data_IF_239732383869
#
_entry.id   IF_239732383869
#
_cell.length_a   1.000
_cell.length_b   1.000
_cell.length_c   1.000
_cell.angle_alpha   90.00
_cell.angle_beta   90.00
_cell.angle_gamma   90.00
#
_symmetry.space_group_name_H-M   'P 1'
#
loop_
_entity.id
_entity.type
_entity.pdbx_description
1 polymer ?
#
# COMPACT_ATOMS: atom_id res chain seq x y z
N UNK A 1 -1.68 5.89 18.67
CA UNK A 1 -1.46 4.13 18.81
C UNK A 1 -1.36 3.34 17.71
N UNK A 2 -2.18 4.16 16.37
CA UNK A 2 -1.43 3.06 15.14
C UNK A 2 -0.61 3.80 13.88
N UNK A 3 0.66 4.63 14.48
CA UNK A 3 0.99 5.32 13.74
C UNK A 3 2.22 4.18 13.25
N UNK A 4 2.50 3.29 13.66
CA UNK A 4 3.26 2.37 12.82
C UNK A 4 2.57 1.69 11.97
N UNK A 5 1.51 1.28 12.05
CA UNK A 5 0.46 0.29 10.99
C UNK A 5 0.19 1.41 9.61
N UNK A 6 -0.34 2.63 10.04
CA UNK A 6 -0.77 3.65 9.30
C UNK A 6 0.83 3.76 8.27
N UNK A 7 2.19 4.18 8.78
CA UNK A 7 3.02 4.59 8.65
C UNK A 7 3.55 3.83 7.44
N UNK A 8 3.23 2.22 7.70
CA UNK A 8 3.52 1.37 6.79
C UNK A 8 2.88 1.05 5.33
N UNK A 9 1.25 1.14 5.37
CA UNK A 9 0.55 1.58 4.52
C UNK A 9 0.82 3.00 3.69
N UNK A 10 0.77 4.18 3.77
CA UNK A 10 1.22 5.26 3.47
C UNK A 10 2.62 5.11 2.60
N UNK A 11 3.81 4.57 3.14
CA UNK A 11 5.61 5.00 2.53
C UNK A 11 5.38 3.65 1.68
N UNK A 12 4.13 2.92 1.64
CA UNK A 12 4.54 1.49 0.36
C UNK A 12 4.14 2.23 -0.52
N UNK A 13 5.54 2.21 -1.53
CA UNK A 13 5.26 2.67 -2.95
C UNK A 13 6.45 2.44 -4.07
N UNK A 14 6.23 2.72 -5.03
CA UNK A 14 7.51 2.87 -6.18
C UNK A 14 8.77 3.52 -5.37
N UNK A 15 9.72 2.68 -4.50
CA UNK A 15 11.29 3.67 -4.18
C UNK A 15 12.20 3.77 -4.86
N UNK A 16 12.40 3.11 -6.16
CA UNK A 16 12.86 3.54 -6.98
C UNK A 16 11.76 2.86 -8.31
N UNK A 17 12.51 3.62 -10.12
CA UNK A 17 11.73 2.83 -11.11
C UNK A 17 12.16 1.03 -11.27
N UNK A 18 10.82 0.60 -11.10
CA UNK A 18 10.49 -0.58 -11.68
C UNK A 18 11.10 -1.76 -9.61
N UNK A 19 11.28 -0.89 -8.85
CA UNK A 19 11.32 -1.39 -7.90
C UNK A 19 10.42 -1.00 -7.00
N UNK A 20 9.22 -2.04 -6.07
CA UNK A 20 8.39 -1.66 -5.27
C UNK A 20 8.52 -1.81 -3.80
N UNK A 21 8.42 -1.93 -2.95
CA UNK A 21 8.83 -1.88 -1.56
C UNK A 21 7.48 -1.87 -0.62
N UNK A 22 7.11 -3.07 0.05
CA UNK A 22 6.19 -3.08 0.73
C UNK A 22 6.16 -4.04 2.00
N UNK A 23 5.13 -3.95 3.11
CA UNK A 23 5.19 -4.62 4.24
C UNK A 23 6.34 -3.85 5.38
N UNK A 24 6.98 -4.67 6.30
CA UNK A 24 7.72 -4.16 7.15
C UNK A 24 9.44 -4.07 6.59
N UNK A 25 9.50 -4.21 5.32
CA UNK A 25 10.73 -3.63 4.68
C UNK A 25 10.46 -2.16 4.48
N UNK A 26 9.53 -1.54 4.40
CA UNK A 26 9.00 -0.08 4.29
C UNK A 26 10.00 0.35 5.52
N UNK A 27 9.33 -0.32 6.63
CA UNK A 27 10.16 0.59 7.83
C UNK A 27 11.49 0.30 8.19
N UNK A 28 12.42 -0.44 7.23
CA UNK A 28 13.96 -0.28 7.59
C UNK A 28 14.04 0.84 6.35
N UNK A 29 13.70 0.80 5.60
CA UNK A 29 14.36 1.78 4.84
C UNK A 29 13.80 3.43 4.80
N UNK A 30 12.74 3.66 5.55
CA UNK A 30 12.06 4.72 5.60
C UNK A 30 11.86 5.47 7.06
N UNK A 31 12.47 4.23 8.52
CA UNK A 31 12.87 4.22 9.78
C UNK A 31 11.92 4.49 10.48
N UNK A 32 10.44 3.53 10.18
CA UNK A 32 9.49 3.82 10.42
C UNK A 32 8.93 2.55 11.76
N UNK A 33 8.50 3.25 12.66
CA UNK A 33 7.96 1.90 13.81
C UNK A 33 7.55 1.15 13.88
N UNK A 34 7.79 0.17 14.17
CA UNK A 34 7.74 -1.59 13.94
C UNK A 34 6.01 -1.94 14.87
N UNK A 35 5.44 -2.14 13.93
CA UNK A 35 3.90 -2.59 14.94
C UNK A 35 3.42 -4.04 15.67
N UNK A 36 4.91 -4.90 16.10
CA UNK A 36 4.45 -5.96 16.77
C UNK A 36 3.97 -6.99 16.11
N UNK A 37 2.55 -7.66 16.69
CA UNK A 37 2.05 -9.13 16.76
C UNK A 37 0.76 -8.52 15.95
N UNK A 38 0.94 -7.79 15.12
CA UNK A 38 -0.13 -7.52 14.05
C UNK A 38 -0.14 -7.18 12.97
N UNK A 39 -1.19 -7.61 12.04
CA UNK A 39 -0.99 -8.09 10.87
C UNK A 39 -1.82 -7.04 9.22
N UNK A 40 -2.45 -6.41 10.08
CA UNK A 40 -3.50 -5.50 9.51
C UNK A 40 -2.79 -4.60 8.55
N UNK A 41 -1.87 -4.01 8.77
CA UNK A 41 -0.69 -3.06 7.73
C UNK A 41 -0.34 -3.66 6.85
N UNK A 42 0.07 -4.80 7.09
CA UNK A 42 0.85 -6.02 6.17
C UNK A 42 0.14 -6.47 5.11
N UNK A 43 -1.41 -6.44 5.43
CA UNK A 43 -2.35 -6.97 4.19
C UNK A 43 -2.66 -5.77 3.62
N UNK A 44 -2.47 -4.40 4.00
CA UNK A 44 -3.15 -3.46 3.30
C UNK A 44 -2.08 -2.92 2.54
N UNK A 45 -0.53 -2.93 2.76
CA UNK A 45 0.78 -2.84 2.31
C UNK A 45 0.58 -3.41 1.14
N UNK A 46 0.82 -4.44 1.01
CA UNK A 46 0.70 -5.53 0.33
C UNK A 46 -0.59 -5.32 -0.94
N UNK A 47 -1.59 -5.38 -0.47
CA UNK A 47 -2.77 -4.97 -1.65
C UNK A 47 -2.54 -3.15 -2.31
N UNK A 48 -1.99 -1.64 -1.90
CA UNK A 48 -1.39 -1.30 -2.29
C UNK A 48 -0.41 -1.54 -3.13
N UNK A 49 0.67 -2.21 -2.91
CA UNK A 49 1.71 -2.60 -3.64
C UNK A 49 1.30 -3.37 -5.43
N UNK A 50 0.23 -4.36 -4.77
CA UNK A 50 0.00 -4.87 -5.89
C UNK A 50 -1.13 -4.08 -7.02
N UNK A 51 -1.83 -3.10 -6.58
CA UNK A 51 -2.28 -1.92 -7.10
C UNK A 51 -1.00 -0.87 -8.25
N UNK A 52 0.04 -0.51 -7.23
CA UNK A 52 1.06 0.16 -7.91
C UNK A 52 1.55 -0.54 -8.90
N UNK A 53 1.93 -2.24 -8.93
CA UNK A 53 2.29 -3.19 -10.08
C UNK A 53 2.04 -2.89 -11.05
N UNK A 54 0.16 -3.13 -10.69
CA UNK A 54 -0.61 -3.28 -12.02
C UNK A 54 -0.55 -1.80 -12.78
N UNK A 55 -0.29 -0.87 -12.47
CA UNK A 55 -0.08 0.91 -12.49
C UNK A 55 0.98 0.92 -13.58
N UNK A 56 1.95 0.37 -12.47
CA UNK A 56 3.27 0.06 -13.58
C UNK A 56 3.09 -0.33 -14.65
N UNK A 57 2.86 -1.33 -15.24
CA UNK A 57 2.54 -2.18 -15.99
C UNK A 57 1.28 -1.77 -16.99
N UNK A 58 0.77 -0.94 -16.85
CA UNK A 58 -0.16 0.27 -17.75
C UNK A 58 -1.71 -0.57 -17.38
N UNK A 59 -1.89 -1.72 -16.68
CA UNK A 59 -3.06 -2.16 -16.28
C UNK A 59 -4.19 -2.09 -15.56
N UNK A 60 -5.61 -2.30 -15.74
CA UNK A 60 -6.57 -1.14 -14.87
C UNK A 60 -5.80 -1.52 -13.75
N UNK A 61 -6.41 -0.58 -12.47
CA UNK A 61 -6.36 -0.77 -11.44
C UNK A 61 -7.07 0.30 -10.47
N UNK A 62 -7.38 0.24 -9.37
CA UNK A 62 -8.12 1.15 -8.21
C UNK A 62 -7.81 2.34 -7.90
N UNK A 63 -6.14 2.91 -8.07
CA UNK A 63 -5.53 4.12 -7.59
C UNK A 63 -5.87 5.01 -8.69
N UNK A 64 -6.08 4.58 -9.97
CA UNK A 64 -6.16 5.83 -11.20
C UNK A 64 -7.55 5.64 -11.43
N UNK A 65 -8.29 4.58 -10.70
CA UNK A 65 -9.80 4.66 -11.06
C UNK A 65 -10.35 3.63 -12.34
N UNK A 66 -9.36 3.13 -13.15
CA UNK A 66 -9.82 2.55 -14.13
C UNK A 66 -9.86 1.22 -14.12
N UNK A 67 -10.29 0.67 -12.98
CA UNK A 67 -10.58 -0.67 -12.82
C UNK A 67 -12.05 -0.58 -13.63
N UNK A 68 -12.12 -1.83 -14.36
CA UNK A 68 -13.16 -2.19 -15.03
C UNK A 68 -13.98 -3.79 -14.55
N UNK A 69 -15.01 -3.67 -13.73
CA UNK A 69 -15.35 -4.97 -12.93
C UNK A 69 -15.86 -5.00 -11.98
N UNK A 70 -16.43 -5.91 -10.90
CA UNK A 70 -16.99 -6.04 -9.64
C UNK A 70 -15.69 -6.48 -8.85
N UNK A 71 -14.91 -5.48 -8.24
CA UNK A 71 -13.57 -6.11 -7.26
C UNK A 71 -14.55 -6.38 -5.94
N UNK A 72 -14.37 -7.25 -5.35
CA UNK A 72 -14.75 -8.06 -4.08
C UNK A 72 -14.17 -6.27 -3.25
N UNK A 73 -15.21 -5.73 -2.24
CA UNK A 73 -15.14 -4.82 -1.57
C UNK A 73 -13.70 -4.33 -1.13
N UNK A 74 -13.54 -5.73 -0.49
CA UNK A 74 -12.20 -6.16 0.31
C UNK A 74 -11.03 -5.90 -0.48
N UNK A 75 -10.63 -5.70 -0.99
CA UNK A 75 -9.54 -5.25 -2.03
C UNK A 75 -9.38 -3.31 -2.54
N UNK A 76 -10.37 -2.94 -2.09
CA UNK A 76 -10.35 -1.39 -2.39
C UNK A 76 -10.03 -0.56 -1.33
N UNK A 77 -9.36 -1.74 -0.03
CA UNK A 77 -9.33 -0.84 1.33
C UNK A 77 -8.18 -0.32 1.29
N UNK A 78 -6.84 -0.07 0.31
CA UNK A 78 -5.69 0.44 0.53
C UNK A 78 -5.90 2.00 -0.79
N UNK A 79 -6.44 2.02 -1.42
CA UNK A 79 -7.07 3.39 -2.17
C UNK A 79 -6.99 4.82 -2.09
N UNK A 80 -6.96 4.59 -0.13
CA UNK A 80 -7.26 6.06 -0.26
C UNK A 80 -6.31 6.58 0.67
N UNK A 81 -5.31 7.17 0.07
CA UNK A 81 -4.82 8.35 0.57
C UNK A 81 -5.31 9.22 1.45
N UNK A 82 -5.18 8.67 2.79
CA UNK A 82 -5.58 9.47 4.55
C UNK A 82 -4.53 11.13 4.11
N UNK A 83 -4.98 12.25 3.94
CA UNK A 83 -5.24 13.45 4.06
C UNK A 83 -4.82 14.16 5.12
N UNK A 84 -3.87 14.03 5.60
CA UNK A 84 -3.78 13.96 7.21
C UNK A 84 -4.01 16.11 6.77
N UNK A 85 -5.01 16.14 7.41
CA UNK A 85 -5.57 17.86 7.70
C UNK A 85 -5.15 18.41 9.14
#
# INVERSE_FOLDING_TARGET
MNTAEDAIVRLTREVVPGIMVTGMEVAEIDGAPRMGPTFGAMMISGQKAAHLALKALGQPNVLDGSYVGELSPELVLAATETVDS
#
